data_IF_096252861139
#
_entry.id   IF_096252861139
#
_cell.length_a   1.000
_cell.length_b   1.000
_cell.length_c   1.000
_cell.angle_alpha   90.00
_cell.angle_beta   90.00
_cell.angle_gamma   90.00
#
_symmetry.space_group_name_H-M   'P 1'
#
loop_
_entity.id
_entity.type
_entity.pdbx_description
1 polymer ?
#
# COMPACT_ATOMS: atom_id res chain seq x y z
N UNK A 1 4.72 14.42 19.72
CA UNK A 1 5.14 12.82 19.10
C UNK A 1 6.04 12.25 20.10
N UNK A 2 5.72 11.34 20.68
CA UNK A 2 6.22 10.27 21.40
C UNK A 2 7.40 10.02 21.29
N UNK A 3 8.04 9.30 21.95
CA UNK A 3 9.48 9.06 21.70
C UNK A 3 9.63 7.34 21.46
N UNK A 4 8.30 6.70 21.41
CA UNK A 4 8.10 5.59 20.94
C UNK A 4 7.92 5.57 19.25
N UNK A 5 7.08 6.79 18.71
CA UNK A 5 6.24 7.25 17.98
C UNK A 5 8.26 7.61 16.60
N UNK A 6 9.02 8.81 17.43
CA UNK A 6 9.73 8.87 17.04
C UNK A 6 10.96 7.82 16.44
N UNK A 7 11.24 6.81 17.52
CA UNK A 7 12.02 5.53 16.90
C UNK A 7 11.51 4.71 16.47
N UNK A 8 9.85 5.22 15.99
CA UNK A 8 9.90 3.98 14.60
C UNK A 8 9.83 4.77 13.31
N UNK A 9 9.67 6.20 13.45
CA UNK A 9 9.93 6.84 12.37
C UNK A 9 11.07 6.43 12.03
N UNK A 10 12.26 6.81 13.00
CA UNK A 10 14.07 6.17 12.93
C UNK A 10 14.05 4.93 11.79
N UNK A 11 13.35 4.21 12.69
CA UNK A 11 13.42 3.06 12.41
C UNK A 11 13.12 2.45 10.61
N UNK A 12 11.88 2.99 10.68
CA UNK A 12 11.09 2.90 9.40
C UNK A 12 12.34 3.53 8.50
N UNK A 13 12.90 4.51 8.24
CA UNK A 13 13.57 5.97 7.71
C UNK A 13 14.83 4.60 7.07
N UNK A 14 15.65 4.30 8.27
CA UNK A 14 16.71 3.23 8.10
C UNK A 14 16.76 2.06 7.19
N UNK A 15 15.03 1.87 7.32
CA UNK A 15 14.85 0.36 6.78
C UNK A 15 14.09 0.57 5.17
N UNK A 16 13.38 1.91 5.23
CA UNK A 16 13.45 2.61 3.73
C UNK A 16 14.82 3.15 2.83
N UNK A 17 16.05 3.33 3.75
CA UNK A 17 16.90 3.47 2.86
C UNK A 17 17.83 2.52 2.29
N UNK A 18 17.91 1.59 3.32
CA UNK A 18 18.18 0.35 2.97
C UNK A 18 17.39 -0.39 2.37
N UNK A 19 16.34 -0.41 1.58
CA UNK A 19 15.59 -1.27 1.02
C UNK A 19 15.82 -0.64 -0.63
N UNK A 20 15.96 0.63 -0.56
CA UNK A 20 16.24 1.37 -1.75
C UNK A 20 17.40 1.21 -2.37
N UNK A 21 18.97 1.18 -1.42
CA UNK A 21 19.61 0.62 -2.01
C UNK A 21 20.12 -0.74 -2.16
N UNK A 22 18.99 -1.73 -1.96
CA UNK A 22 18.57 -2.71 -2.70
C UNK A 22 18.39 -2.65 -3.73
N UNK A 23 16.99 -1.93 -4.07
CA UNK A 23 16.30 -2.03 -5.18
C UNK A 23 17.41 -1.20 -6.28
N UNK A 24 17.80 -0.61 -6.03
CA UNK A 24 18.89 0.25 -6.85
C UNK A 24 20.30 -0.86 -7.66
N UNK A 25 20.81 -1.21 -6.36
CA UNK A 25 21.72 -2.46 -6.71
C UNK A 25 21.35 -3.80 -7.49
N UNK A 26 20.06 -3.86 -7.19
CA UNK A 26 18.92 -5.00 -8.18
C UNK A 26 19.24 -4.34 -9.50
N UNK A 27 18.52 -3.22 -9.73
CA UNK A 27 18.11 -2.79 -11.20
C UNK A 27 19.43 -2.16 -11.71
N UNK A 28 21.20 -2.23 -11.66
CA UNK A 28 21.70 -2.50 -12.02
C UNK A 28 22.60 -3.35 -12.42
N UNK A 29 22.10 -4.72 -11.71
CA UNK A 29 22.46 -5.61 -12.26
C UNK A 29 21.12 -6.50 -13.51
N UNK A 30 19.87 -6.10 -13.61
CA UNK A 30 18.67 -6.13 -14.54
C UNK A 30 19.59 -5.47 -15.76
N UNK A 31 20.32 -3.92 -15.39
CA UNK A 31 20.65 -3.63 -16.67
C UNK A 31 21.98 -4.11 -18.02
N UNK A 32 22.17 -5.40 -17.47
CA UNK A 32 23.35 -6.11 -17.95
C UNK A 32 22.67 -7.15 -18.57
N UNK A 33 21.23 -6.95 -18.35
CA UNK A 33 20.79 -8.30 -19.13
C UNK A 33 20.43 -7.95 -20.70
N UNK A 34 20.46 -8.69 -21.52
CA UNK A 34 20.48 -8.34 -22.92
C UNK A 34 19.12 -8.77 -23.80
N UNK A 35 18.52 -7.64 -24.55
CA UNK A 35 17.12 -8.06 -25.41
C UNK A 35 17.42 -9.44 -26.30
N UNK A 36 18.31 -9.66 -26.72
CA UNK A 36 18.75 -10.58 -27.71
C UNK A 36 18.85 -11.70 -27.37
N UNK A 37 18.99 -11.97 -26.10
CA UNK A 37 18.56 -13.68 -25.17
C UNK A 37 18.62 -12.99 -23.59
N UNK A 38 17.40 -12.42 -22.89
CA UNK A 38 16.97 -12.19 -21.46
C UNK A 38 17.52 -13.47 -20.90
N UNK A 39 16.37 -14.87 -21.57
CA UNK A 39 17.09 -15.86 -20.82
C UNK A 39 18.41 -16.51 -20.12
N UNK A 40 19.40 -16.72 -21.17
CA UNK A 40 20.93 -16.66 -20.49
C UNK A 40 21.22 -15.83 -20.21
N UNK A 41 21.25 -14.25 -20.01
CA UNK A 41 21.91 -13.21 -19.50
C UNK A 41 21.06 -12.72 -17.91
N UNK A 42 19.87 -13.12 -17.93
CA UNK A 42 19.30 -13.40 -16.76
C UNK A 42 19.96 -14.98 -15.79
N UNK A 43 20.24 -15.78 -16.55
CA UNK A 43 20.72 -16.92 -15.62
C UNK A 43 22.10 -16.66 -15.07
N UNK A 44 22.86 -15.26 -15.62
CA UNK A 44 24.23 -14.64 -15.63
C UNK A 44 24.26 -13.98 -13.99
N UNK A 45 22.75 -13.47 -13.80
CA UNK A 45 22.98 -12.11 -13.27
C UNK A 45 21.86 -12.54 -11.66
N UNK A 46 21.55 -13.63 -11.77
CA UNK A 46 20.22 -15.00 -11.18
C UNK A 46 21.03 -14.84 -9.62
N UNK A 47 22.31 -15.36 -9.43
CA UNK A 47 23.01 -15.86 -8.61
C UNK A 47 23.14 -14.44 -7.37
N UNK A 48 23.44 -13.59 -8.49
CA UNK A 48 23.77 -12.42 -7.67
C UNK A 48 22.65 -11.33 -7.16
N UNK A 49 21.40 -11.39 -8.23
CA UNK A 49 20.60 -10.89 -7.43
C UNK A 49 19.72 -11.68 -5.91
N UNK A 50 19.81 -12.96 -6.41
CA UNK A 50 19.44 -13.60 -5.27
C UNK A 50 20.55 -13.25 -3.81
N UNK A 51 21.94 -13.36 -3.54
CA UNK A 51 22.83 -12.29 -3.04
C UNK A 51 22.56 -11.33 -2.31
N UNK A 52 22.07 -10.42 -3.47
CA UNK A 52 21.92 -8.58 -2.84
C UNK A 52 20.53 -8.39 -2.18
N UNK A 53 19.69 -9.39 -2.93
CA UNK A 53 18.01 -9.40 -1.95
C UNK A 53 18.24 -9.88 -0.78
N UNK A 54 19.00 -11.09 -0.43
CA UNK A 54 18.99 -11.84 1.25
C UNK A 54 19.94 -11.39 1.86
N UNK A 55 20.87 -10.76 1.44
CA UNK A 55 21.89 -9.52 2.68
C UNK A 55 21.30 -8.37 2.89
N UNK A 56 19.87 -7.86 1.92
CA UNK A 56 19.52 -6.63 2.32
C UNK A 56 18.66 -7.19 3.35
N UNK A 57 17.52 -8.36 3.33
CA UNK A 57 16.84 -9.23 4.01
C UNK A 57 17.45 -9.35 5.56
N UNK A 58 18.77 -10.06 5.32
CA UNK A 58 19.61 -10.24 6.57
C UNK A 58 19.69 -8.81 7.61
N UNK A 59 20.10 -7.91 6.98
CA UNK A 59 20.31 -6.62 7.36
C UNK A 59 18.82 -5.67 7.96
N UNK A 60 18.11 -6.16 7.50
CA UNK A 60 16.52 -5.59 7.47
C UNK A 60 16.54 -6.43 8.94
N UNK A 61 16.57 -7.76 9.21
CA UNK A 61 16.23 -8.50 10.46
C UNK A 61 17.05 -8.24 11.09
N UNK A 62 18.29 -8.06 11.30
CA UNK A 62 19.27 -7.75 12.27
C UNK A 62 18.71 -5.88 13.02
N UNK A 63 18.11 -5.39 12.21
CA UNK A 63 17.43 -4.21 12.70
C UNK A 63 16.80 -4.18 13.70
N UNK A 64 15.68 -5.42 13.63
CA UNK A 64 14.68 -5.47 14.23
C UNK A 64 14.61 -6.03 16.02
N UNK A 65 15.72 -6.22 16.04
CA UNK A 65 16.23 -6.59 17.75
C UNK A 65 16.75 -5.35 18.48
N UNK A 66 17.82 -4.50 17.78
CA UNK A 66 17.59 -3.02 18.10
C UNK A 66 16.81 -2.31 18.80
N UNK A 67 16.27 -2.13 17.47
CA UNK A 67 14.76 -1.35 17.39
C UNK A 67 13.16 -1.63 18.21
N UNK A 68 12.89 -2.88 18.30
CA UNK A 68 11.91 -3.53 19.03
C UNK A 68 12.26 -3.86 20.95
N UNK A 69 13.64 -3.66 21.09
CA UNK A 69 14.56 -3.17 22.32
C UNK A 69 14.37 -2.16 22.50
N UNK A 70 14.77 -0.93 21.89
CA UNK A 70 14.21 0.47 22.29
C UNK A 70 12.76 1.06 22.23
N UNK A 71 11.74 0.12 21.89
CA UNK A 71 10.49 0.24 21.74
C UNK A 71 9.80 -0.23 22.95
N UNK A 72 10.47 -1.32 23.37
CA UNK A 72 9.76 -1.76 24.92
C UNK A 72 10.56 -0.91 25.84
N UNK A 73 12.36 -0.43 25.95
CA UNK A 73 12.42 -0.02 27.14
C UNK A 73 11.49 1.70 27.06
N UNK A 74 11.13 2.57 25.85
CA UNK A 74 10.38 3.44 26.16
C UNK A 74 8.79 3.00 26.55
N UNK A 75 8.25 1.79 26.64
CA UNK A 75 7.24 1.12 27.68
C UNK A 75 7.50 0.95 28.55
N UNK A 76 7.95 0.68 29.41
CA UNK A 76 8.97 0.47 30.82
C UNK A 76 8.79 -1.49 30.80
N UNK A 77 9.11 -2.13 29.36
CA UNK A 77 9.21 -3.17 29.16
C UNK A 77 10.56 -4.19 29.23
N UNK A 78 10.85 -5.02 29.88
CA UNK A 78 12.18 -5.90 30.23
C UNK A 78 11.85 -7.08 28.94
N UNK A 79 12.75 -7.78 28.43
CA UNK A 79 12.48 -9.23 28.07
C UNK A 79 13.98 -9.40 26.91
N UNK A 80 13.82 -10.38 26.25
CA UNK A 80 15.05 -11.56 25.91
C UNK A 80 14.84 -10.42 24.27
N UNK A 81 13.50 -10.89 23.66
CA UNK A 81 13.86 -10.05 22.18
C UNK A 81 14.30 -10.94 20.83
N UNK A 82 15.12 -11.38 21.22
CA UNK A 82 15.91 -12.21 20.29
C UNK A 82 15.96 -12.89 19.45
N UNK A 83 16.19 -13.07 18.30
CA UNK A 83 15.99 -13.77 16.82
C UNK A 83 16.98 -13.89 16.35
N UNK A 84 16.50 -14.98 15.43
CA UNK A 84 17.71 -15.53 14.49
C UNK A 84 17.56 -14.77 13.16
N UNK A 85 18.42 -13.90 12.93
CA UNK A 85 18.51 -12.85 11.25
C UNK A 85 18.31 -13.73 10.26
N UNK A 86 19.01 -14.74 10.03
CA UNK A 86 18.86 -15.57 8.96
C UNK A 86 17.69 -16.15 8.52
N UNK A 87 16.74 -16.28 9.21
CA UNK A 87 15.43 -17.41 9.33
C UNK A 87 14.56 -16.14 8.32
N UNK A 88 14.87 -15.19 8.20
CA UNK A 88 14.67 -14.15 7.37
C UNK A 88 14.84 -14.09 6.23
N UNK A 89 15.45 -15.28 5.27
CA UNK A 89 16.29 -14.35 4.35
C UNK A 89 16.20 -15.64 3.54
N UNK A 90 16.35 -15.10 2.05
CA UNK A 90 16.51 -16.54 1.14
C UNK A 90 14.60 -16.39 0.63
N UNK A 91 13.74 -16.04 1.30
CA UNK A 91 12.83 -16.59 1.03
C UNK A 91 11.18 -15.23 0.84
N UNK A 92 9.94 -14.87 0.42
CA UNK A 92 9.36 -14.08 0.46
C UNK A 92 8.42 -14.56 1.68
N UNK A 93 7.49 -13.49 1.77
CA UNK A 93 6.85 -13.85 3.26
C UNK A 93 5.53 -14.71 3.05
N UNK A 94 5.48 -15.22 1.57
CA UNK A 94 4.70 -16.61 1.33
C UNK A 94 5.68 -17.92 1.12
N UNK A 95 6.88 -17.83 1.98
CA UNK A 95 8.04 -19.25 1.51
C UNK A 95 8.38 -19.51 0.09
N UNK A 96 8.41 -18.34 -1.05
CA UNK A 96 8.54 -18.62 -2.16
C UNK A 96 9.99 -18.16 -2.48
N UNK A 97 10.81 -19.09 -3.07
CA UNK A 97 12.50 -18.58 -3.02
C UNK A 97 12.26 -17.12 -4.04
N UNK A 98 13.49 -16.42 -3.65
CA UNK A 98 13.31 -15.01 -4.36
C UNK A 98 13.74 -15.02 -5.97
N UNK A 99 14.63 -15.86 -6.17
CA UNK A 99 15.18 -15.74 -7.61
C UNK A 99 14.34 -15.82 -8.55
N UNK A 100 13.33 -17.17 -8.45
CA UNK A 100 11.95 -16.93 -9.36
C UNK A 100 10.94 -16.26 -8.97
N UNK A 101 10.92 -15.26 -7.77
CA UNK A 101 9.84 -13.85 -7.70
C UNK A 101 10.48 -12.94 -8.77
N UNK A 102 12.07 -12.63 -8.26
CA UNK A 102 12.59 -11.75 -9.28
C UNK A 102 12.74 -11.76 -10.50
N UNK A 103 12.42 -12.94 -10.83
CA UNK A 103 12.04 -13.38 -12.86
C UNK A 103 11.02 -13.15 -13.46
N UNK A 104 10.38 -12.77 -12.33
CA UNK A 104 9.16 -11.76 -13.01
C UNK A 104 9.07 -10.49 -13.70
N UNK A 105 10.15 -9.88 -13.47
CA UNK A 105 10.80 -8.75 -14.37
C UNK A 105 11.11 -8.67 -15.75
N UNK A 106 11.79 -10.33 -16.05
CA UNK A 106 12.30 -10.83 -17.55
C UNK A 106 10.81 -11.05 -18.15
N UNK A 107 9.94 -12.14 -17.18
CA UNK A 107 9.13 -12.23 -17.89
C UNK A 107 7.53 -11.44 -18.36
N UNK A 108 7.85 -9.94 -17.50
CA UNK A 108 7.41 -8.93 -17.77
C UNK A 108 7.82 -8.38 -19.33
N UNK A 109 9.14 -8.16 -19.31
CA UNK A 109 9.62 -7.51 -20.45
C UNK A 109 9.39 -8.12 -21.39
N UNK A 110 9.77 -9.48 -21.82
CA UNK A 110 9.53 -10.63 -22.58
C UNK A 110 7.97 -10.47 -23.13
N UNK A 111 6.99 -10.39 -22.38
CA UNK A 111 5.44 -10.41 -22.25
C UNK A 111 5.30 -9.09 -23.44
N UNK A 112 5.78 -7.82 -22.83
CA UNK A 112 5.83 -6.86 -23.41
C UNK A 112 6.32 -6.37 -24.58
N UNK A 113 7.78 -7.07 -24.88
CA UNK A 113 8.31 -6.85 -26.57
C UNK A 113 7.14 -7.77 -27.68
N UNK A 114 6.71 -9.21 -26.95
CA UNK A 114 6.19 -9.88 -27.62
C UNK A 114 4.51 -8.94 -28.15
N UNK A 115 3.94 -7.53 -27.32
CA UNK A 115 2.65 -7.26 -27.74
C UNK A 115 3.39 -6.37 -27.94
N UNK A 116 4.44 -5.85 -29.02
CA UNK A 116 4.98 -4.82 -29.90
C UNK A 116 5.25 -3.68 -28.75
N UNK A 117 5.36 -3.60 -27.77
CA UNK A 117 6.16 -2.53 -26.79
C UNK A 117 7.43 -2.25 -27.32
N UNK A 118 8.26 -0.93 -27.75
CA UNK A 118 9.47 -1.20 -28.24
C UNK A 118 10.31 -1.55 -26.88
N UNK A 119 11.42 -2.18 -27.40
CA UNK A 119 12.70 -2.69 -26.29
C UNK A 119 12.90 -2.15 -25.28
N UNK A 120 13.04 -0.87 -25.63
CA UNK A 120 13.70 0.21 -24.37
C UNK A 120 12.67 0.68 -23.32
N UNK A 121 11.08 0.99 -23.79
CA UNK A 121 10.32 0.92 -22.78
C UNK A 121 9.84 -0.22 -22.00
N UNK A 122 9.99 -1.67 -22.92
CA UNK A 122 10.00 -3.36 -22.24
C UNK A 122 10.96 -3.08 -20.91
N UNK A 123 11.94 -3.22 -21.12
CA UNK A 123 13.26 -2.74 -20.36
C UNK A 123 12.99 -1.92 -19.06
N UNK A 124 12.83 -0.63 -19.41
CA UNK A 124 12.12 0.29 -18.49
C UNK A 124 11.13 -0.34 -16.98
N UNK A 125 10.32 -1.16 -18.02
CA UNK A 125 9.26 -1.74 -16.96
C UNK A 125 9.97 -2.56 -16.42
N UNK A 126 10.82 -3.39 -16.89
CA UNK A 126 11.33 -4.45 -16.28
C UNK A 126 12.17 -3.70 -15.11
N UNK A 127 13.05 -3.00 -15.31
CA UNK A 127 14.10 -2.43 -13.78
C UNK A 127 12.81 -1.93 -13.40
N UNK A 128 11.66 -1.23 -13.11
CA UNK A 128 10.88 -0.67 -12.38
C UNK A 128 10.42 -1.74 -11.32
N UNK A 129 10.34 -2.48 -12.16
CA UNK A 129 9.16 -4.04 -11.56
C UNK A 129 10.39 -4.98 -10.54
N UNK A 130 11.62 -5.22 -11.19
CA UNK A 130 12.85 -5.54 -10.62
C UNK A 130 13.21 -4.77 -8.73
N UNK A 131 12.98 -3.43 -9.05
CA UNK A 131 13.00 -2.52 -8.17
C UNK A 131 11.82 -2.46 -6.99
N UNK A 132 10.82 -2.96 -7.69
CA UNK A 132 9.91 -2.89 -6.83
C UNK A 132 9.97 -4.14 -5.44
N UNK A 133 10.43 -5.07 -6.44
CA UNK A 133 10.20 -6.68 -5.85
C UNK A 133 11.52 -6.60 -5.05
N UNK A 134 12.28 -6.13 -5.34
CA UNK A 134 13.67 -5.91 -4.39
C UNK A 134 13.23 -5.83 -3.15
N UNK A 135 12.96 -4.17 -3.14
CA UNK A 135 12.91 -3.35 -2.16
C UNK A 135 11.57 -3.96 -1.11
N UNK A 136 10.47 -4.35 -1.83
CA UNK A 136 9.15 -5.01 -0.98
C UNK A 136 9.72 -6.06 0.04
N UNK A 137 10.43 -6.94 -0.76
CA UNK A 137 11.12 -8.36 0.05
C UNK A 137 11.69 -8.08 0.82
N UNK A 138 12.68 -6.71 0.97
CA UNK A 138 13.43 -6.37 2.10
C UNK A 138 12.45 -5.81 3.23
N UNK A 139 11.79 -5.23 2.45
CA UNK A 139 11.27 -4.56 3.67
C UNK A 139 9.87 -5.83 4.84
N UNK A 140 9.87 -6.11 3.80
CA UNK A 140 8.80 -7.71 4.31
C UNK A 140 9.15 -8.21 5.44
N UNK A 141 10.99 -8.70 5.09
CA UNK A 141 11.91 -9.57 6.38
C UNK A 141 11.70 -8.52 7.40
N UNK A 142 12.16 -6.99 6.89
CA UNK A 142 12.11 -6.04 8.12
C UNK A 142 10.67 -6.49 9.21
N UNK A 143 10.11 -6.21 8.58
CA UNK A 143 8.75 -6.20 9.06
C UNK A 143 8.11 -7.45 10.04
N UNK A 144 8.73 -8.49 9.45
CA UNK A 144 8.16 -10.07 10.03
C UNK A 144 9.61 -10.34 10.87
N UNK A 145 10.27 -10.05 11.03
CA UNK A 145 11.50 -10.17 12.18
C UNK A 145 11.28 -8.70 13.20
N UNK A 146 10.45 -7.77 12.87
CA UNK A 146 9.75 -6.72 14.41
C UNK A 146 9.05 -7.05 14.95
N UNK A 147 8.11 -7.96 14.33
CA UNK A 147 6.64 -8.43 14.91
C UNK A 147 7.42 -10.02 15.75
N UNK A 148 8.51 -10.74 15.11
CA UNK A 148 9.00 -11.55 15.82
C UNK A 148 9.58 -11.26 16.72
N UNK A 149 10.56 -10.52 16.94
CA UNK A 149 11.31 -9.73 17.75
C UNK A 149 10.08 -9.33 19.06
N UNK A 150 8.91 -8.60 18.52
CA UNK A 150 8.28 -7.61 19.41
C UNK A 150 7.78 -8.99 20.61
N UNK A 151 7.70 -9.88 19.88
CA UNK A 151 6.70 -11.20 20.38
C UNK A 151 7.36 -12.10 21.57
N UNK A 152 8.60 -12.21 21.23
CA UNK A 152 9.62 -13.02 21.75
C UNK A 152 9.81 -12.27 23.51
N UNK A 153 9.17 -10.60 23.41
CA UNK A 153 9.32 -10.25 24.89
C UNK A 153 7.80 -11.09 25.63
N UNK A 154 7.55 -11.71 25.35
CA UNK A 154 6.35 -12.27 26.12
C UNK A 154 5.29 -11.28 26.49
N UNK A 155 5.16 -9.77 25.82
CA UNK A 155 3.90 -9.23 26.71
C UNK A 155 3.33 -8.39 25.59
N UNK A 156 3.62 -8.40 24.16
CA UNK A 156 2.83 -7.65 23.01
C UNK A 156 1.54 -7.75 23.22
N UNK A 157 0.79 -7.36 23.15
CA UNK A 157 -0.41 -7.77 22.82
C UNK A 157 -0.84 -6.91 21.67
N UNK A 158 -0.68 -5.59 21.07
CA UNK A 158 -0.82 -5.39 19.87
C UNK A 158 0.60 -4.64 19.24
N UNK A 159 -0.14 -4.63 17.87
CA UNK A 159 0.94 -3.90 16.80
C UNK A 159 0.08 -2.38 16.22
N UNK A 160 0.56 -1.57 16.88
CA UNK A 160 -0.05 0.16 16.11
C UNK A 160 0.96 0.30 14.32
N UNK A 161 0.38 0.51 13.63
CA UNK A 161 0.83 1.46 12.47
C UNK A 161 1.61 2.59 12.14
N UNK A 162 2.45 2.38 12.27
CA UNK A 162 3.20 3.52 11.99
C UNK A 162 3.48 4.27 10.67
N UNK A 163 2.38 5.03 10.34
CA UNK A 163 2.23 5.48 8.77
C UNK A 163 3.28 6.52 8.34
N UNK A 164 3.63 6.23 7.54
CA UNK A 164 4.89 6.60 6.71
C UNK A 164 4.60 8.58 6.79
N UNK A 165 5.27 9.09 6.56
CA UNK A 165 5.19 10.60 6.22
C UNK A 165 4.73 10.61 4.38
N UNK A 166 4.18 11.61 4.06
CA UNK A 166 3.85 11.48 2.63
C UNK A 166 3.42 10.17 2.48
N UNK A 167 2.53 9.18 2.55
CA UNK A 167 1.81 7.73 2.36
C UNK A 167 0.96 7.95 1.41
N UNK A 168 0.37 7.06 0.89
CA UNK A 168 -0.38 6.93 0.15
C UNK A 168 -1.94 6.83 0.61
N UNK A 169 -2.94 7.22 -0.09
CA UNK A 169 -4.00 6.79 0.62
C UNK A 169 -4.45 5.22 1.08
N UNK A 170 -3.87 3.86 0.09
CA UNK A 170 -4.07 2.67 1.22
C UNK A 170 -3.15 2.34 2.38
N UNK A 171 -1.77 3.42 2.52
CA UNK A 171 -1.11 3.44 3.66
C UNK A 171 -2.54 3.57 4.64
N UNK A 172 -2.90 4.60 4.58
CA UNK A 172 -3.62 5.74 5.14
C UNK A 172 -4.59 4.97 6.01
N UNK A 173 -5.70 4.52 4.95
CA UNK A 173 -6.77 3.12 4.80
C UNK A 173 -6.54 1.72 6.09
N UNK A 174 -4.99 1.71 5.93
CA UNK A 174 -4.82 0.82 7.02
C UNK A 174 -3.92 1.33 8.44
N UNK A 175 -3.81 2.66 8.60
CA UNK A 175 -3.93 3.12 9.94
C UNK A 175 -4.79 2.63 11.27
N UNK A 176 -4.17 1.86 12.05
CA UNK A 176 -4.59 1.38 13.27
C UNK A 176 -3.66 0.61 13.76
N UNK A 177 -4.71 -0.37 15.03
CA UNK A 177 -3.77 -1.40 15.63
C UNK A 177 -4.26 -2.42 15.39
N UNK A 178 -3.40 -3.74 15.24
CA UNK A 178 -4.27 -4.74 15.05
C UNK A 178 -3.62 -6.19 16.18
N UNK A 179 -3.96 -6.92 16.10
CA UNK A 179 -3.54 -8.16 17.07
C UNK A 179 -2.52 -8.95 15.96
N UNK A 180 -1.32 -9.25 16.90
CA UNK A 180 -0.31 -9.85 16.94
C UNK A 180 -0.02 -11.20 15.67
N UNK A 181 -1.25 -11.61 15.64
CA UNK A 181 -1.68 -12.71 14.84
C UNK A 181 -1.98 -12.42 13.28
N UNK A 182 -2.63 -10.99 13.70
CA UNK A 182 -3.10 -10.73 11.96
C UNK A 182 -1.74 -10.25 11.38
N UNK A 183 -1.74 -10.38 10.19
CA UNK A 183 -0.95 -10.03 9.00
C UNK A 183 -0.62 -8.39 8.93
N UNK A 184 0.39 -8.64 8.53
CA UNK A 184 0.60 -6.82 8.17
C UNK A 184 0.57 -6.46 6.82
N UNK A 185 -0.66 -6.02 6.45
CA UNK A 185 -1.50 -5.82 5.06
C UNK A 185 -0.78 -4.73 4.56
N UNK A 186 0.04 -4.84 3.61
CA UNK A 186 1.00 -3.83 2.47
C UNK A 186 0.29 -3.58 1.56
N UNK A 187 0.73 -3.03 0.30
CA UNK A 187 0.76 -3.00 -0.93
C UNK A 187 2.20 -2.56 -1.50
N UNK A 188 2.71 -3.09 -2.64
CA UNK A 188 4.03 -2.69 -2.96
C UNK A 188 4.78 -0.98 -2.82
N UNK A 189 5.57 -1.16 -2.83
CA UNK A 189 6.04 0.28 -2.14
C UNK A 189 5.91 0.50 -0.50
N UNK A 190 4.61 -0.10 -0.02
CA UNK A 190 4.79 0.79 1.28
C UNK A 190 5.81 0.57 2.18
N UNK A 191 5.90 1.76 2.72
CA UNK A 191 6.81 1.53 3.75
C UNK A 191 6.87 2.30 5.41
N UNK A 192 5.54 2.14 5.48
CA UNK A 192 4.88 1.93 7.10
C UNK A 192 5.75 0.66 7.74
N UNK A 193 5.73 1.14 9.07
CA UNK A 193 6.78 -0.66 9.91
C UNK A 193 5.76 -0.61 11.36
N UNK A 194 5.57 -1.62 11.68
CA UNK A 194 4.89 -1.97 12.79
C UNK A 194 5.24 -1.62 14.01
N UNK A 195 4.83 -0.98 14.75
CA UNK A 195 4.93 -0.69 16.26
C UNK A 195 4.81 -1.29 17.38
N UNK A 196 5.50 -2.33 18.11
CA UNK A 196 4.85 -3.10 19.11
C UNK A 196 4.15 -2.16 20.32
N UNK A 197 3.14 -2.40 20.47
CA UNK A 197 2.55 -2.02 21.98
C UNK A 197 2.54 -3.23 23.12
N UNK A 198 3.05 -2.59 24.25
CA UNK A 198 2.96 -3.54 25.09
C UNK A 198 1.81 -2.81 26.11
N UNK A 199 1.28 -3.43 25.86
CA UNK A 199 -0.30 -2.80 27.19
C UNK A 199 -0.72 -4.80 27.64
N UNK A 200 -1.35 -4.76 28.72
CA UNK A 200 -2.47 -5.45 28.97
C UNK A 200 -3.34 -4.75 29.11
N UNK A 201 -4.27 -3.73 28.56
CA UNK A 201 -5.38 -2.67 28.32
C UNK A 201 -5.58 -2.76 26.71
N UNK A 202 -6.07 -3.55 25.91
CA UNK A 202 -6.29 -3.16 24.69
C UNK A 202 -6.94 -1.71 24.12
N UNK A 203 -7.17 -1.19 25.46
CA UNK A 203 -8.01 -0.02 24.79
C UNK A 203 -7.43 1.10 25.51
N UNK A 204 -5.94 0.89 25.78
CA UNK A 204 -4.90 1.88 26.46
C UNK A 204 -4.67 3.29 25.52
N UNK A 205 -4.71 4.05 26.07
CA UNK A 205 -4.54 5.74 24.47
C UNK A 205 -3.56 5.03 24.25
N UNK A 206 -3.37 5.30 22.28
CA UNK A 206 -2.21 5.10 22.17
C UNK A 206 -1.04 6.38 22.36
N UNK A 207 0.38 6.14 22.36
CA UNK A 207 1.20 7.31 22.57
C UNK A 207 1.03 8.10 20.88
N UNK A 208 1.03 9.21 21.71
CA UNK A 208 1.10 10.32 20.52
C UNK A 208 1.90 10.21 19.30
N UNK A 209 0.95 10.19 17.93
CA UNK A 209 1.68 10.15 16.38
C UNK A 209 1.50 8.32 16.46
N UNK A 210 0.69 7.64 17.03
CA UNK A 210 0.27 6.51 16.38
C UNK A 210 -1.51 6.60 16.59
N UNK A 211 -2.58 6.29 15.23
CA UNK A 211 -3.77 6.16 15.69
C UNK A 211 -4.43 4.95 15.54
N UNK A 212 -5.62 4.59 16.30
CA UNK A 212 -6.47 3.94 16.34
C UNK A 212 -7.02 3.35 15.35
N UNK A 213 -7.47 3.84 14.24
CA UNK A 213 -8.38 3.93 13.22
C UNK A 213 -7.89 4.87 12.06
N UNK A 214 -7.94 4.36 10.52
CA UNK A 214 -7.97 5.41 9.83
C UNK A 214 -8.65 6.63 10.15
N UNK A 215 -10.02 6.75 10.78
CA UNK A 215 -10.73 7.96 10.63
C UNK A 215 -9.85 8.92 11.84
N UNK A 216 -9.06 8.61 12.57
CA UNK A 216 -8.08 9.03 13.94
C UNK A 216 -6.89 10.04 12.96
N UNK A 217 -6.51 8.84 11.79
CA UNK A 217 -5.16 9.57 10.83
C UNK A 217 -5.85 10.14 10.04
N UNK A 218 -6.64 10.44 9.68
CA UNK A 218 -7.14 11.44 8.51
C UNK A 218 -7.80 13.06 9.48
N UNK A 219 -8.32 12.67 10.57
CA UNK A 219 -8.38 13.96 12.01
C UNK A 219 -6.83 14.30 12.32
N UNK A 220 -6.42 13.65 12.11
CA UNK A 220 -4.91 13.89 12.77
C UNK A 220 -3.84 14.63 11.19
N UNK A 221 -4.41 14.86 10.33
CA UNK A 221 -4.34 15.85 9.28
C UNK A 221 -4.20 16.78 8.83
N UNK A 222 -3.70 17.97 8.55
CA UNK A 222 -4.10 18.98 7.89
C UNK A 222 -4.48 18.76 6.28
N UNK A 223 -5.76 19.71 6.00
CA UNK A 223 -6.86 19.88 5.11
C UNK A 223 -6.12 20.12 3.97
N UNK A 224 -4.74 20.30 3.75
CA UNK A 224 -3.57 19.91 2.37
C UNK A 224 -3.23 18.58 2.19
N UNK A 225 -3.24 18.01 3.51
CA UNK A 225 -2.75 16.50 3.71
C UNK A 225 -3.69 15.67 2.86
N UNK A 226 -4.65 15.80 3.86
CA UNK A 226 -6.06 15.51 3.91
C UNK A 226 -6.70 15.28 1.96
N UNK A 227 -6.84 16.17 1.45
CA UNK A 227 -6.53 16.72 0.22
C UNK A 227 -5.72 15.96 -0.99
N UNK A 228 -4.35 15.95 -0.31
CA UNK A 228 -3.52 15.57 -1.33
C UNK A 228 -3.66 13.61 -1.33
N UNK A 229 -4.06 13.50 0.29
CA UNK A 229 -3.39 11.93 0.24
C UNK A 229 -5.13 11.16 -0.31
N UNK A 230 -6.41 11.99 -0.04
CA UNK A 230 -7.77 11.26 -0.28
C UNK A 230 -8.19 11.71 -1.82
N UNK A 231 -7.63 12.90 -2.31
CA UNK A 231 -8.35 13.90 -3.31
C UNK A 231 -9.58 14.77 -2.75
N UNK A 232 -9.58 15.79 -3.51
CA UNK A 232 -10.28 16.38 -2.64
C UNK A 232 -11.35 16.39 -2.40
N UNK A 233 -12.23 15.50 -3.21
CA UNK A 233 -13.78 15.03 -3.20
C UNK A 233 -13.30 14.15 -2.29
N UNK A 234 -12.51 13.27 -2.20
CA UNK A 234 -12.65 12.27 -1.21
C UNK A 234 -12.68 13.03 0.31
N UNK A 235 -11.40 13.55 0.15
CA UNK A 235 -11.36 14.15 1.87
C UNK A 235 -12.16 15.08 2.15
N UNK A 236 -13.41 15.59 1.35
CA UNK A 236 -14.92 16.73 1.42
C UNK A 236 -15.77 15.58 2.15
N UNK A 237 -16.17 14.51 1.10
CA UNK A 237 -16.70 12.81 2.09
C UNK A 237 -16.18 12.76 3.01
N UNK A 238 -15.02 12.69 3.35
CA UNK A 238 -14.71 12.32 4.66
C UNK A 238 -15.23 12.95 5.68
N UNK A 239 -14.78 14.44 5.59
CA UNK A 239 -15.03 15.31 6.28
C UNK A 239 -16.75 15.84 6.53
N UNK A 240 -17.39 14.77 5.63
CA UNK A 240 -19.22 15.09 5.87
C UNK A 240 -19.49 13.25 6.54
N UNK A 241 -18.76 12.44 6.87
CA UNK A 241 -18.92 11.34 7.60
C UNK A 241 -18.86 9.99 6.93
N UNK A 242 -17.85 10.34 5.50
CA UNK A 242 -17.59 9.09 4.98
C UNK A 242 -16.78 8.12 5.56
N UNK A 243 -16.64 6.75 5.31
CA UNK A 243 -15.74 6.18 6.20
C UNK A 243 -14.09 6.25 5.25
N UNK A 244 -13.01 6.41 5.24
CA UNK A 244 -11.91 6.93 4.66
C UNK A 244 -11.60 5.23 3.65
N UNK A 245 -11.75 4.15 4.06
CA UNK A 245 -11.81 2.98 3.59
C UNK A 245 -12.39 2.59 2.70
N UNK A 246 -13.90 2.91 2.85
CA UNK A 246 -14.71 2.98 1.57
C UNK A 246 -14.72 4.07 0.23
N UNK A 247 -14.39 5.17 0.51
CA UNK A 247 -13.83 6.05 -0.24
C UNK A 247 -12.34 5.88 -0.86
N UNK A 248 -11.65 5.05 -0.45
CA UNK A 248 -10.15 4.69 -1.16
C UNK A 248 -10.58 3.45 -1.70
N UNK A 249 -10.78 2.85 -0.92
CA UNK A 249 -11.41 1.26 -2.15
C UNK A 249 -12.58 1.30 -3.53
N UNK A 250 -13.45 2.66 -3.16
CA UNK A 250 -13.62 2.82 -4.23
C UNK A 250 -13.33 2.74 -6.13
N UNK A 251 -11.70 3.59 -5.79
CA UNK A 251 -11.23 3.70 -6.81
C UNK A 251 -10.26 2.34 -7.01
N UNK A 252 -10.42 1.25 -6.85
CA UNK A 252 -10.12 -0.02 -7.10
C UNK A 252 -10.47 -0.40 -8.78
N UNK A 253 -12.36 -0.29 -8.39
CA UNK A 253 -13.31 -0.29 -9.66
C UNK A 253 -13.30 0.39 -10.36
N UNK A 254 -12.52 1.58 -10.24
CA UNK A 254 -12.94 3.06 -10.91
C UNK A 254 -12.25 2.81 -12.59
N UNK A 255 -12.69 3.17 -13.28
CA UNK A 255 -12.76 2.77 -15.17
C UNK A 255 -11.53 3.76 -14.96
N UNK A 256 -10.27 3.35 -15.64
CA UNK A 256 -9.27 3.80 -16.44
C UNK A 256 -8.98 3.36 -17.53
N UNK A 257 -8.12 4.39 -18.13
CA UNK A 257 -7.54 4.33 -19.65
C UNK A 257 -5.77 4.62 -19.27
N UNK A 258 -5.08 3.22 -19.66
CA UNK A 258 -4.06 3.43 -19.71
C UNK A 258 -3.68 4.14 -20.84
N UNK A 259 -2.88 5.07 -20.45
CA UNK A 259 -1.70 5.94 -21.31
C UNK A 259 -0.35 4.96 -22.14
N UNK A 260 -0.03 5.02 -23.31
CA UNK A 260 1.15 4.66 -23.30
C UNK A 260 2.50 5.07 -22.82
N UNK A 261 3.17 4.21 -22.41
CA UNK A 261 4.45 4.87 -21.85
C UNK A 261 4.54 5.19 -20.39
N UNK A 262 3.00 4.60 -19.62
CA UNK A 262 2.62 4.80 -18.33
C UNK A 262 2.57 3.77 -17.47
N UNK A 263 3.16 3.87 -16.15
CA UNK A 263 2.80 2.51 -15.55
C UNK A 263 1.50 2.87 -14.78
N UNK A 264 0.68 3.98 -15.01
CA UNK A 264 -0.55 4.62 -14.09
C UNK A 264 -1.74 4.97 -14.88
N UNK A 265 -2.70 4.29 -15.20
CA UNK A 265 -3.75 4.49 -15.77
C UNK A 265 -4.43 5.87 -15.46
N UNK A 266 -4.71 6.49 -16.19
CA UNK A 266 -5.89 7.76 -15.77
C UNK A 266 -7.49 7.28 -15.48
N UNK A 267 -7.93 7.96 -14.23
CA UNK A 267 -9.22 7.75 -14.16
C UNK A 267 -9.94 8.35 -15.31
N UNK A 268 -10.73 7.97 -16.01
CA UNK A 268 -11.68 8.68 -16.91
C UNK A 268 -13.55 8.25 -16.74
N UNK A 269 -13.95 9.49 -16.85
CA UNK A 269 -15.47 9.35 -16.47
C UNK A 269 -16.59 8.39 -17.60
N UNK A 270 -17.72 8.19 -17.54
CA UNK A 270 -18.08 7.34 -17.98
C UNK A 270 -19.79 7.80 -18.38
N UNK A 271 -20.07 7.96 -19.71
CA UNK A 271 -21.34 8.91 -19.79
C UNK A 271 -22.30 7.78 -18.96
N UNK A 272 -23.07 8.19 -18.41
CA UNK A 272 -24.19 7.25 -17.80
C UNK A 272 -25.88 8.16 -18.10
N UNK A 273 -26.92 6.80 -18.13
CA UNK A 273 -28.10 7.45 -18.67
C UNK A 273 -28.97 7.24 -17.21
N UNK A 274 -29.50 8.68 -16.97
CA UNK A 274 -30.49 8.95 -15.60
C UNK A 274 -31.54 8.00 -15.95
N UNK A 275 -32.82 7.59 -14.93
CA UNK A 275 -33.49 6.98 -15.16
C UNK A 275 -34.87 8.30 -15.95
N UNK A 276 -34.51 9.00 -15.62
CA UNK A 276 -35.13 10.40 -16.72
C UNK A 276 -34.81 10.21 -18.24
N UNK A 277 -33.89 9.14 -18.51
CA UNK A 277 -33.29 9.57 -19.88
C UNK A 277 -32.19 10.36 -20.14
N UNK A 278 -31.59 11.46 -19.10
CA UNK A 278 -30.92 12.34 -19.20
C UNK A 278 -29.50 11.78 -19.57
N UNK A 279 -27.96 12.09 -19.84
CA UNK A 279 -27.12 11.75 -19.95
C UNK A 279 -26.15 12.58 -19.59
N UNK A 280 -25.14 12.13 -18.74
CA UNK A 280 -24.08 12.57 -17.90
C UNK A 280 -22.81 12.51 -17.92
N UNK A 281 -21.67 13.00 -17.38
CA UNK A 281 -20.11 12.14 -17.59
C UNK A 281 -19.98 12.09 -16.12
N UNK A 282 -20.07 11.19 -15.70
CA UNK A 282 -19.35 10.53 -13.82
C UNK A 282 -18.35 9.56 -14.10
N UNK A 283 -17.58 9.69 -13.02
CA UNK A 283 -16.95 9.17 -12.35
C UNK A 283 -17.88 7.71 -11.74
N UNK A 284 -17.51 6.57 -11.70
CA UNK A 284 -17.89 5.59 -10.90
C UNK A 284 -17.44 4.23 -11.52
N UNK A 285 -17.41 3.50 -10.17
CA UNK A 285 -16.49 1.99 -9.53
C UNK A 285 -17.61 0.75 -9.66
N UNK A 286 -16.83 -0.23 -10.21
CA UNK A 286 -17.74 -1.82 -9.68
C UNK A 286 -17.51 -2.25 -8.39
N UNK A 287 -17.08 -1.25 -7.63
CA UNK A 287 -16.47 -1.60 -6.37
C UNK A 287 -17.33 -1.42 -5.10
N UNK A 288 -18.07 -2.87 -4.44
CA UNK A 288 -19.59 -3.08 -3.53
C UNK A 288 -21.01 -2.91 -4.56
N UNK A 289 -20.66 -2.56 -5.95
CA UNK A 289 -21.87 -2.48 -6.76
C UNK A 289 -22.88 -2.72 -6.50
N UNK A 290 -22.82 -4.66 -6.24
CA UNK A 290 -24.04 -5.49 -6.17
C UNK A 290 -24.77 -5.30 -4.88
N UNK A 291 -24.39 -4.33 -3.67
CA UNK A 291 -24.90 -3.98 -2.63
C UNK A 291 -25.19 -2.24 -2.63
N UNK A 292 -24.40 -1.30 -3.41
CA UNK A 292 -25.01 0.18 -3.34
C UNK A 292 -25.36 0.40 -5.00
N UNK A 293 -25.27 -0.42 -5.49
CA UNK A 293 -25.44 0.22 -7.24
C UNK A 293 -26.41 1.01 -7.71
N UNK A 294 -26.72 1.88 -8.22
CA UNK A 294 -27.47 2.36 -8.91
C UNK A 294 -28.23 2.13 -9.86
N UNK A 295 -29.35 2.62 -9.87
CA UNK A 295 -30.31 2.54 -11.17
C UNK A 295 -29.45 2.90 -12.50
N UNK A 296 -28.54 4.10 -12.33
CA UNK A 296 -27.75 4.08 -13.47
C UNK A 296 -27.02 3.67 -13.98
N UNK A 297 -27.59 3.69 -15.69
CA UNK A 297 -26.83 2.90 -16.49
C UNK A 297 -25.53 3.20 -17.55
N UNK A 298 -24.90 2.87 -17.90
CA UNK A 298 -23.39 3.14 -18.45
C UNK A 298 -24.20 3.16 -19.81
N UNK A 299 -24.01 3.78 -20.64
CA UNK A 299 -24.45 4.68 -22.00
C UNK A 299 -23.48 3.70 -23.01
N UNK A 300 -24.15 3.04 -24.10
CA UNK A 300 -23.42 1.97 -24.84
C UNK A 300 -23.19 0.09 -24.24
N UNK A 301 -23.65 0.13 -23.01
CA UNK A 301 -23.61 -1.00 -22.70
C UNK A 301 -24.76 -1.86 -22.97
N UNK A 302 -24.39 -3.29 -23.69
CA UNK A 302 -25.94 -3.71 -23.66
C UNK A 302 -26.13 -5.13 -22.98
N UNK A 303 -25.56 -4.67 -21.56
CA UNK A 303 -26.12 -5.11 -20.08
C UNK A 303 -26.22 -3.61 -19.29
N UNK A 304 -27.40 -3.96 -18.42
CA UNK A 304 -27.53 -2.45 -17.51
C UNK A 304 -26.42 -3.48 -16.33
N UNK A 305 -24.84 -2.73 -16.37
CA UNK A 305 -24.44 -2.66 -15.46
C UNK A 305 -25.06 -1.40 -14.52
N UNK A 306 -25.48 -2.10 -13.26
CA UNK A 306 -25.29 -1.44 -11.81
C UNK A 306 -23.34 -1.06 -11.96
N UNK A 307 -23.38 0.42 -11.42
CA UNK A 307 -22.56 1.15 -10.91
C UNK A 307 -22.57 1.97 -9.54
N UNK A 308 -21.94 2.00 -9.08
CA UNK A 308 -21.54 2.90 -7.99
C UNK A 308 -21.17 4.78 -7.92
N UNK A 309 -21.98 5.54 -7.73
CA UNK A 309 -21.24 6.83 -8.10
C UNK A 309 -20.28 6.80 -6.48
N UNK A 310 -18.47 7.36 -7.46
CA UNK A 310 -17.80 8.31 -7.21
C UNK A 310 -17.45 9.28 -6.50
N UNK A 311 -17.06 9.53 -4.87
CA UNK A 311 -17.35 10.68 -4.28
C UNK A 311 -17.17 12.07 -5.10
N UNK A 312 -16.48 12.00 -5.93
CA UNK A 312 -15.68 12.98 -7.23
C UNK A 312 -17.59 13.63 -7.77
N UNK A 313 -18.13 12.29 -8.15
CA UNK A 313 -19.64 12.75 -8.68
C UNK A 313 -20.63 13.28 -7.84
N UNK A 314 -20.36 12.44 -6.77
CA UNK A 314 -21.46 12.48 -5.54
C UNK A 314 -21.40 14.36 -5.08
N UNK A 315 -20.28 14.88 -4.82
CA UNK A 315 -19.59 16.02 -4.67
C UNK A 315 -20.30 16.79 -5.92
N UNK A 316 -19.87 16.74 -7.13
CA UNK A 316 -20.10 17.48 -7.81
C UNK A 316 -22.35 17.38 -8.06
N UNK A 317 -22.81 16.60 -8.23
CA UNK A 317 -24.35 16.56 -7.81
C UNK A 317 -25.04 17.43 -6.52
N UNK A 318 -24.28 16.90 -6.01
CA UNK A 318 -24.50 18.04 -4.68
C UNK A 318 -24.76 19.83 -4.84
N UNK A 319 -24.32 20.52 -6.13
CA UNK A 319 -23.82 21.75 -6.24
C UNK A 319 -23.75 22.51 -5.22
N UNK A 320 -22.90 22.06 -3.89
CA UNK A 320 -22.70 22.82 -2.61
C UNK A 320 -23.74 22.46 -1.45
N UNK A 321 -24.84 21.85 -2.07
CA UNK A 321 -25.84 21.73 -0.84
C UNK A 321 -25.00 20.19 -0.23
N UNK A 322 -24.98 20.60 1.22
CA UNK A 322 -23.99 19.60 2.29
C UNK A 322 -25.38 18.20 2.64
N UNK A 323 -26.25 18.89 2.98
CA UNK A 323 -27.07 17.93 3.09
C UNK A 323 -27.36 16.80 1.92
N UNK A 324 -27.81 17.17 0.64
CA UNK A 324 -27.87 16.32 -0.27
C UNK A 324 -26.51 15.56 -0.64
N UNK A 325 -25.63 15.89 -0.16
CA UNK A 325 -24.07 15.30 -0.23
C UNK A 325 -24.17 14.31 0.75
N UNK A 326 -24.52 14.26 1.80
CA UNK A 326 -24.81 13.22 2.67
C UNK A 326 -25.90 12.40 2.60
N UNK A 327 -27.01 12.45 1.88
CA UNK A 327 -27.90 11.55 1.55
C UNK A 327 -27.29 10.44 0.43
N UNK A 328 -26.67 11.20 -0.72
CA UNK A 328 -26.35 10.26 -2.01
C UNK A 328 -24.74 9.87 -1.14
N UNK A 329 -23.84 9.92 -0.16
CA UNK A 329 -22.91 9.44 0.35
C UNK A 329 -23.20 8.30 1.01
N UNK A 330 -24.64 8.30 1.58
CA UNK A 330 -25.29 7.62 2.39
C UNK A 330 -26.01 6.59 1.24
N UNK A 331 -26.73 6.55 0.31
CA UNK A 331 -27.26 6.25 -0.81
C UNK A 331 -26.14 5.28 -1.56
N UNK A 332 -25.15 5.52 -1.73
CA UNK A 332 -23.99 5.18 -2.33
C UNK A 332 -23.33 4.29 -1.26
N UNK A 333 -23.62 4.15 0.32
CA UNK A 333 -22.79 3.51 1.23
C UNK A 333 -21.42 4.05 1.68
N UNK A 334 -21.44 5.13 1.83
CA UNK A 334 -19.53 5.95 1.89
C UNK A 334 -20.12 6.25 3.63
N UNK A 335 -21.29 6.39 3.85
CA UNK A 335 -21.90 7.25 4.91
C UNK A 335 -22.16 5.71 5.66
N UNK A 336 -21.62 5.50 6.90
CA UNK A 336 -22.85 4.34 7.38
C UNK A 336 -24.51 4.55 7.97
#
# INVERSE_FOLDING_TARGET
MSDLSRLALEHQRKRTELSERVARRAARLWRSVQASDIDASWDRIAPALGQVVSAGQLQAARMAAGYTSAAARAQGVAGPGQIIPEAFTGATLEGREIVPELFAAATTTKRLIGRGVGVGSAFQAGTALMSILAATTVRDSGNMADKVSGLRRGRTVQYARMVSPGACSRCAILAGVGHFTKHFERHPECRCTTVPIYSDNPNAPLPEGLYGSPADYFESLSKAEQDRIYTKAGAEAIRMGADPVSVVNARRGMFRVQQPGRLVARATPRTLVAPDGRTFQAYVTTENRMRFGSQYRVDGSRRSSSVRLMPETIISMSEGDPVRAVELLRQFGYVP
#
